data_IF_234482411182
#
_entry.id   IF_234482411182
#
_cell.length_a   1.000
_cell.length_b   1.000
_cell.length_c   1.000
_cell.angle_alpha   90.00
_cell.angle_beta   90.00
_cell.angle_gamma   90.00
#
_symmetry.space_group_name_H-M   'P 1'
#
loop_
_entity.id
_entity.type
_entity.pdbx_description
1 polymer ?
#
# COMPACT_ATOMS: atom_id res chain seq x y z
N UNK A 1 17.59 0.51 -15.49
CA UNK A 1 16.26 1.40 -14.43
C UNK A 1 15.81 0.96 -13.15
N UNK A 2 15.50 1.89 -12.25
CA UNK A 2 14.40 0.79 -11.30
C UNK A 2 13.25 0.99 -12.03
N UNK A 3 12.55 -0.19 -11.01
CA UNK A 3 11.44 -0.49 -11.80
C UNK A 3 10.10 0.42 -10.89
N UNK A 4 9.61 0.92 -11.88
CA UNK A 4 8.48 1.83 -11.02
C UNK A 4 7.04 2.05 -11.89
N UNK A 5 5.93 2.34 -10.92
CA UNK A 5 4.94 3.04 -11.67
C UNK A 5 4.75 4.05 -12.10
N UNK A 6 4.11 3.95 -13.35
CA UNK A 6 3.53 5.09 -14.38
C UNK A 6 2.74 6.12 -13.31
N UNK A 7 2.44 7.16 -13.98
CA UNK A 7 0.96 8.08 -13.32
C UNK A 7 -0.28 7.71 -12.81
N UNK A 8 -0.63 6.68 -14.09
CA UNK A 8 -1.77 5.87 -13.95
C UNK A 8 -2.10 4.65 -13.55
N UNK A 9 -0.74 4.08 -12.97
CA UNK A 9 -0.78 2.86 -12.14
C UNK A 9 -0.72 3.28 -10.76
N UNK A 10 -0.33 4.62 -10.68
CA UNK A 10 0.57 5.13 -9.05
C UNK A 10 -0.77 5.74 -8.61
N UNK A 11 -1.96 6.51 -9.44
CA UNK A 11 -3.42 6.69 -9.14
C UNK A 11 -4.11 5.60 -8.67
N UNK A 12 -4.50 4.72 -9.56
CA UNK A 12 -5.06 3.81 -8.79
C UNK A 12 -4.28 2.35 -7.75
N UNK A 13 -2.75 2.29 -7.95
CA UNK A 13 -2.41 1.80 -6.78
C UNK A 13 -2.57 3.04 -5.34
N UNK A 14 -2.85 3.92 -5.64
CA UNK A 14 -3.06 4.61 -4.09
C UNK A 14 -5.17 4.23 -4.04
N UNK A 15 -5.67 4.67 -4.65
CA UNK A 15 -7.44 3.90 -4.75
C UNK A 15 -7.63 3.22 -4.17
N UNK A 16 -6.40 1.76 -4.25
CA UNK A 16 -6.71 0.58 -3.48
C UNK A 16 -5.78 0.41 -2.66
N UNK A 17 -4.82 1.34 -1.98
CA UNK A 17 -4.00 1.38 -0.94
C UNK A 17 -5.03 2.27 0.05
N UNK A 18 -6.02 3.31 -0.34
CA UNK A 18 -6.78 3.54 0.57
C UNK A 18 -8.12 3.30 1.26
N UNK A 19 -8.76 2.45 -0.07
CA UNK A 19 -9.55 1.23 -0.11
C UNK A 19 -9.53 0.35 1.16
N UNK A 20 -8.06 -0.63 0.90
CA UNK A 20 -7.93 -1.26 1.99
C UNK A 20 -7.38 -1.25 3.27
N UNK A 21 -7.11 0.51 3.42
CA UNK A 21 -6.65 0.94 4.93
C UNK A 21 -7.96 1.13 5.66
N UNK A 22 -9.11 1.51 4.06
CA UNK A 22 -10.18 2.07 5.13
C UNK A 22 -11.58 0.89 5.49
N UNK A 23 -11.17 -0.21 4.98
CA UNK A 23 -11.91 -1.67 5.59
C UNK A 23 -11.19 -2.01 6.52
N UNK A 24 -10.06 -2.30 6.66
CA UNK A 24 -9.18 -2.81 8.10
C UNK A 24 -9.37 -1.79 9.26
N UNK A 25 -9.85 -0.17 9.05
CA UNK A 25 -10.23 0.49 9.98
C UNK A 25 -11.98 0.35 10.19
N UNK A 26 -12.61 0.11 9.41
CA UNK A 26 -14.01 0.22 9.18
C UNK A 26 -14.29 -1.26 9.99
N UNK A 27 -13.91 -2.40 9.89
CA UNK A 27 -14.45 -3.99 10.32
C UNK A 27 -13.49 -4.19 11.54
N UNK A 28 -12.49 -3.20 12.19
CA UNK A 28 -11.88 -3.85 13.20
C UNK A 28 -10.64 -4.77 12.58
N UNK A 29 -9.62 -4.66 12.99
CA UNK A 29 -8.41 -5.55 12.39
C UNK A 29 -8.82 -6.89 12.29
N UNK A 30 -8.45 -7.29 10.86
CA UNK A 30 -8.75 -8.56 10.67
C UNK A 30 -7.59 -9.46 10.96
N UNK A 31 -8.07 -10.90 10.91
CA UNK A 31 -7.07 -11.81 11.53
C UNK A 31 -5.57 -11.77 10.43
N UNK A 32 -5.68 -11.17 8.88
CA UNK A 32 -4.56 -11.05 7.84
C UNK A 32 -3.46 -9.69 8.62
N UNK A 33 -4.44 -8.70 9.37
CA UNK A 33 -3.76 -7.73 9.86
C UNK A 33 -2.74 -7.98 10.85
N UNK A 34 -1.87 -8.82 10.63
CA UNK A 34 -0.79 -9.05 12.28
C UNK A 34 -0.37 -8.08 13.30
N UNK A 35 0.13 -7.13 12.30
CA UNK A 35 0.91 -5.98 13.02
C UNK A 35 0.34 -4.29 13.06
N UNK A 36 -0.42 -4.41 14.40
CA UNK A 36 -1.85 -3.86 14.41
C UNK A 36 -1.07 -1.98 14.66
N UNK A 37 -0.31 -2.09 14.76
CA UNK A 37 0.73 -0.72 14.52
C UNK A 37 0.45 0.31 13.04
N UNK A 38 0.48 1.78 13.33
CA UNK A 38 0.32 2.51 12.18
C UNK A 38 1.02 1.96 10.84
N UNK A 39 2.23 2.12 11.04
CA UNK A 39 2.78 1.51 9.85
C UNK A 39 2.73 -0.44 9.67
N UNK A 40 1.99 -1.27 10.08
CA UNK A 40 1.75 -1.84 9.50
C UNK A 40 0.76 -2.44 8.98
N UNK A 41 -0.52 -1.71 9.51
CA UNK A 41 -1.21 -1.08 7.79
C UNK A 41 -1.13 -0.64 6.81
N UNK A 42 0.27 0.16 6.91
CA UNK A 42 0.69 0.56 5.61
C UNK A 42 1.09 0.06 4.94
N UNK A 43 2.24 -0.82 5.48
CA UNK A 43 2.75 -2.28 4.90
C UNK A 43 1.88 -2.88 3.78
N UNK A 44 0.59 -3.39 4.94
CA UNK A 44 -0.59 -4.62 4.48
C UNK A 44 -0.90 -3.67 3.87
N UNK A 45 -1.46 -2.37 3.33
CA UNK A 45 -2.91 -1.59 2.36
C UNK A 45 -1.74 -1.13 1.47
N UNK A 46 -0.29 -1.21 1.23
CA UNK A 46 0.81 -0.91 0.00
C UNK A 46 1.08 -2.32 -0.68
N UNK A 47 1.40 -3.42 0.02
CA UNK A 47 1.59 -5.17 -0.35
C UNK A 47 0.38 -5.68 -0.99
N UNK A 48 -1.17 -5.59 -0.43
CA UNK A 48 -2.18 -5.60 -1.11
C UNK A 48 -2.34 -4.90 -2.33
N UNK A 49 -2.71 -3.61 -1.85
CA UNK A 49 -2.54 -3.04 -3.12
C UNK A 49 -2.00 -3.23 -4.62
N UNK A 50 -0.67 -3.66 -4.85
CA UNK A 50 0.10 -4.87 -5.48
C UNK A 50 -0.30 -6.02 -6.11
N UNK A 51 -1.25 -6.71 -5.53
CA UNK A 51 -1.74 -7.95 -5.95
C UNK A 51 -2.69 -7.62 -6.60
N UNK A 52 -3.19 -8.94 -7.31
CA UNK A 52 -4.46 -9.53 -8.09
C UNK A 52 -5.76 -9.37 -7.29
N UNK A 53 -6.46 -8.05 -7.64
CA UNK A 53 -8.04 -7.98 -6.98
C UNK A 53 -9.39 -9.00 -7.76
N UNK A 54 -9.03 -10.25 -7.54
CA UNK A 54 -9.85 -11.34 -7.52
C UNK A 54 -10.76 -11.69 -6.75
N UNK A 55 -11.81 -12.33 -7.12
CA UNK A 55 -13.24 -12.92 -6.09
C UNK A 55 -12.33 -13.43 -5.13
N UNK A 56 -11.24 -14.18 -4.89
CA UNK A 56 -10.98 -15.44 -3.69
C UNK A 56 -9.85 -13.83 -3.01
N UNK A 57 -9.36 -12.99 -3.75
CA UNK A 57 -8.29 -12.08 -2.97
C UNK A 57 -9.50 -11.08 -1.86
N UNK A 58 -10.41 -10.81 -2.47
CA UNK A 58 -11.83 -9.62 -2.13
C UNK A 58 -12.51 -10.44 -1.00
N UNK A 59 -12.42 -11.91 -0.96
CA UNK A 59 -13.41 -12.89 0.02
C UNK A 59 -12.46 -12.66 1.09
N UNK A 60 -10.77 -13.00 0.91
CA UNK A 60 -10.24 -12.88 2.25
C UNK A 60 -9.78 -11.80 2.68
N UNK A 61 -9.56 -10.26 2.20
CA UNK A 61 -9.77 -9.50 2.87
C UNK A 61 -10.91 -8.96 3.55
N UNK A 62 -12.43 -9.29 3.00
CA UNK A 62 -13.08 -8.90 3.64
C UNK A 62 -13.90 -7.83 2.98
N UNK A 63 -13.77 -7.84 1.31
CA UNK A 63 -14.04 -6.41 0.89
C UNK A 63 -15.16 -6.72 0.29
N UNK A 64 -16.60 -6.00 0.41
CA UNK A 64 -17.73 -6.04 -0.71
C UNK A 64 -17.65 -5.54 -1.95
N UNK A 65 -18.19 -6.29 -3.18
CA UNK A 65 -17.70 -5.77 -4.82
C UNK A 65 -18.54 -4.41 -4.93
N UNK A 66 -18.55 -3.39 -3.64
CA UNK A 66 -19.08 -2.31 -4.51
C UNK A 66 -17.98 -1.11 -3.91
N UNK A 67 -17.91 -0.06 -4.90
CA UNK A 67 -17.24 0.92 -5.36
C UNK A 67 -15.52 0.40 -5.24
N UNK A 68 -15.36 -0.55 -6.08
CA UNK A 68 -14.08 -1.18 -6.12
C UNK A 68 -13.06 -0.11 -7.01
N UNK A 69 -12.04 0.63 -6.79
CA UNK A 69 -11.12 0.56 -8.06
C UNK A 69 -10.95 -0.13 -8.76
N UNK A 70 -10.57 0.17 -10.34
CA UNK A 70 -10.49 -0.26 -11.44
C UNK A 70 -8.91 -1.09 -11.01
N UNK A 71 -9.00 -2.42 -11.68
CA UNK A 71 -7.84 -3.70 -11.26
C UNK A 71 -6.57 -3.00 -11.58
N UNK A 72 -5.46 -2.94 -10.96
CA UNK A 72 -4.13 -2.52 -11.28
C UNK A 72 -3.19 -3.76 -12.15
N UNK A 73 -3.13 -2.94 -13.84
CA UNK A 73 -2.38 -3.41 -14.51
C UNK A 73 -0.98 -3.73 -14.00
N UNK A 74 -0.09 -4.43 -13.59
CA UNK A 74 1.50 -4.45 -13.48
C UNK A 74 1.84 -5.62 -14.10
N UNK A 75 3.50 -5.39 -14.53
CA UNK A 75 3.88 -6.29 -14.78
C UNK A 75 4.80 -7.36 -13.99
N UNK A 76 5.21 -8.48 -14.17
CA UNK A 76 5.58 -9.21 -13.16
C UNK A 76 6.77 -8.56 -12.18
N UNK A 77 7.66 -7.83 -12.62
CA UNK A 77 8.77 -6.80 -11.90
C UNK A 77 8.15 -5.83 -10.94
N UNK A 78 7.00 -5.30 -11.89
CA UNK A 78 6.54 -4.07 -10.45
C UNK A 78 5.84 -4.73 -9.53
N UNK A 79 4.66 -6.17 -9.68
CA UNK A 79 4.43 -7.17 -8.84
C UNK A 79 5.09 -7.21 -7.32
N UNK A 80 6.84 -7.48 -7.42
CA UNK A 80 7.61 -7.68 -6.86
C UNK A 80 8.04 -6.49 -5.94
N UNK A 81 7.53 -4.82 -6.21
CA UNK A 81 7.67 -3.99 -5.68
C UNK A 81 7.16 -4.48 -4.08
N UNK A 82 6.09 -4.86 -3.90
CA UNK A 82 5.58 -5.30 -2.34
C UNK A 82 6.49 -6.31 -1.17
N UNK A 83 7.64 -6.27 -2.06
CA UNK A 83 8.73 -7.28 -1.15
C UNK A 83 10.01 -6.76 -1.42
N UNK A 84 10.05 -5.31 -2.35
CA UNK A 84 10.96 -4.85 -2.05
C UNK A 84 11.29 -3.53 -1.54
N UNK A 85 11.30 -3.28 -0.20
CA UNK A 85 11.24 -1.33 0.74
C UNK A 85 12.43 -1.91 1.11
N UNK A 86 13.04 -0.51 0.95
CA UNK A 86 14.35 0.07 1.20
C UNK A 86 14.55 0.13 2.47
N UNK A 87 15.68 -0.43 2.96
CA UNK A 87 16.15 -0.74 4.28
C UNK A 87 17.43 0.47 4.38
N UNK A 88 18.02 1.20 4.34
CA UNK A 88 18.67 2.06 4.15
C UNK A 88 20.05 0.76 3.21
N UNK A 89 21.71 1.63 3.18
CA UNK A 89 22.74 1.80 2.61
C UNK A 89 22.39 0.58 1.43
N UNK A 90 21.04 0.66 0.53
CA UNK A 90 21.56 0.32 -0.77
C UNK A 90 20.48 -1.02 -0.61
N UNK A 91 20.25 -1.59 0.73
CA UNK A 91 19.84 -2.53 0.55
C UNK A 91 18.06 -2.45 0.80
N UNK A 92 17.26 -3.81 0.24
CA UNK A 92 15.72 -4.02 -0.45
C UNK A 92 15.69 -5.35 0.67
N UNK A 93 14.08 -5.07 1.12
CA UNK A 93 13.64 -6.26 1.71
C UNK A 93 12.62 -6.60 2.02
N UNK A 94 11.67 -7.63 2.19
CA UNK A 94 10.37 -7.74 2.32
C UNK A 94 9.54 -7.10 3.38
N UNK A 95 10.35 -6.68 4.51
CA UNK A 95 9.96 -5.94 5.49
C UNK A 95 10.50 -5.07 5.67
N UNK A 96 9.78 -3.97 6.30
CA UNK A 96 10.52 -2.50 6.68
C UNK A 96 9.60 -1.66 8.06
N UNK A 97 10.99 -1.70 9.17
CA UNK A 97 9.99 -1.02 10.55
C UNK A 97 9.55 0.46 10.09
N UNK A 98 8.68 0.64 11.10
CA UNK A 98 8.30 2.33 11.34
C UNK A 98 9.49 3.36 10.65
N UNK A 99 10.80 3.51 11.39
CA UNK A 99 11.92 4.85 11.05
C UNK A 99 11.97 4.69 9.87
N UNK A 100 12.38 3.29 9.27
CA UNK A 100 12.61 3.39 8.01
C UNK A 100 11.49 3.32 6.75
N UNK A 101 10.32 3.20 7.14
CA UNK A 101 9.21 3.34 5.98
C UNK A 101 9.16 5.18 5.76
N UNK A 102 9.38 5.67 7.00
CA UNK A 102 9.21 7.16 6.79
C UNK A 102 11.35 7.76 6.22
N UNK A 103 11.90 6.79 6.43
CA UNK A 103 13.39 7.42 6.46
C UNK A 103 13.63 7.36 4.82
N UNK A 104 12.79 5.93 4.26
CA UNK A 104 13.89 5.75 2.79
C UNK A 104 12.04 5.32 2.01
N UNK A 105 11.09 5.68 2.45
CA UNK A 105 9.90 4.79 1.33
C UNK A 105 8.81 5.93 1.51
N UNK A 106 9.19 6.78 2.21
CA UNK A 106 8.40 8.11 2.18
C UNK A 106 8.81 9.13 1.57
N UNK A 107 8.25 10.42 0.88
CA UNK A 107 8.80 11.57 0.77
C UNK A 107 8.05 12.73 1.38
N UNK A 108 8.71 13.79 2.04
CA UNK A 108 7.89 15.15 2.17
C UNK A 108 7.41 15.49 1.18
N UNK A 109 5.65 15.85 1.16
CA UNK A 109 4.91 16.44 0.89
C UNK A 109 4.89 17.77 0.76
N UNK A 110 4.32 18.34 2.45
CA UNK A 110 4.45 19.53 2.83
C UNK A 110 4.28 19.31 4.02
N UNK A 111 4.36 20.66 4.46
CA UNK A 111 3.50 20.66 6.40
C UNK A 111 2.03 21.26 6.22
N UNK A 112 1.35 21.77 5.01
CA UNK A 112 0.35 22.02 4.94
C UNK A 112 -0.59 21.08 5.01
N UNK A 113 -1.48 21.20 5.53
CA UNK A 113 -2.72 20.29 5.87
C UNK A 113 -3.29 19.67 4.55
N UNK A 114 -4.07 20.94 3.58
CA UNK A 114 -4.19 21.27 2.54
C UNK A 114 -3.82 20.49 1.32
N UNK A 115 -2.78 20.41 1.35
CA UNK A 115 -1.69 19.93 0.51
C UNK A 115 -1.78 18.35 0.32
N UNK A 116 -2.12 17.50 1.45
CA UNK A 116 -2.56 16.02 1.41
C UNK A 116 -3.70 15.55 0.58
N UNK A 117 -3.06 14.18 0.03
CA UNK A 117 -4.29 13.28 -0.63
C UNK A 117 -4.38 12.19 0.17
N UNK A 118 -5.70 11.87 0.54
CA UNK A 118 -6.29 10.16 0.44
C UNK A 118 -4.90 9.51 0.21
N UNK A 119 -4.30 8.75 1.81
CA UNK A 119 -3.41 8.01 1.51
C UNK A 119 -1.76 8.34 1.74
N UNK A 120 -1.62 10.01 2.10
CA UNK A 120 -0.20 10.33 2.21
C UNK A 120 -0.31 10.33 4.04
N UNK A 121 0.85 10.17 4.18
CA UNK A 121 1.08 9.80 5.73
C UNK A 121 1.52 11.41 6.76
N UNK A 122 0.87 11.36 7.70
CA UNK A 122 1.18 12.32 9.06
C UNK A 122 1.80 11.36 9.79
#
# INVERSE_FOLDING_TARGET
PAVTLDPQQSQVFRAWFVRIAQEQLRQGPSPRWHQQDCAGLVRFAANEALKVHDGKWLRANGLSNRYLPPELALSPEQRRLAQNWQQGGGQVGPYVNAIKLVQFNSRLVGRDLNQARPGDLM
#
